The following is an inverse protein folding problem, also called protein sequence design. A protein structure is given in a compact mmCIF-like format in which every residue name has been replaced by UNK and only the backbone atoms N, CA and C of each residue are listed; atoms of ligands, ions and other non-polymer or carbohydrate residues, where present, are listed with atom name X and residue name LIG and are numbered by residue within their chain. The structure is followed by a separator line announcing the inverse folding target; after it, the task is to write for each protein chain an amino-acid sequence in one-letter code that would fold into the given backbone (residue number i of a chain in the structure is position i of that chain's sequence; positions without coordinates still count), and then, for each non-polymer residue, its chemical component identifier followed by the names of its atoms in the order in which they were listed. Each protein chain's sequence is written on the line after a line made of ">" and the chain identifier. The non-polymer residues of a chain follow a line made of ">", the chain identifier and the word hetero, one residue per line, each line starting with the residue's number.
data_IF_722754145319
#
_entry.id   IF_722754145319
#
_cell.length_a   1.000
_cell.length_b   1.000
_cell.length_c   1.000
_cell.angle_alpha   90.00
_cell.angle_beta   90.00
_cell.angle_gamma   90.00
#
_symmetry.space_group_name_H-M   'P 1'
#
loop_
_entity.id
_entity.type
_entity.pdbx_description
1 polymer ?
#
# COMPACT_ATOMS: atom_id res chain seq x y z
N UNK A 1 23.98 1.48 -5.56
CA UNK A 1 23.01 2.56 -6.14
C UNK A 1 22.98 3.56 -4.39
N UNK A 2 22.71 4.58 -4.66
CA UNK A 2 22.37 5.67 -3.03
C UNK A 2 20.86 5.45 -3.09
N UNK A 3 20.67 5.63 -1.72
CA UNK A 3 19.22 5.54 -1.39
C UNK A 3 18.31 6.50 -2.06
N UNK A 4 18.29 7.38 -2.16
CA UNK A 4 17.67 8.62 -2.96
C UNK A 4 17.40 8.10 -4.75
N UNK A 5 18.01 6.93 -5.23
CA UNK A 5 18.00 6.84 -6.78
C UNK A 5 17.01 5.46 -6.33
N UNK A 6 17.18 4.53 -5.00
CA UNK A 6 16.12 3.58 -4.88
C UNK A 6 14.71 4.31 -4.44
N UNK A 7 14.80 4.85 -3.08
CA UNK A 7 13.12 5.69 -3.61
C UNK A 7 13.00 6.34 -4.70
N UNK A 8 12.98 7.35 -5.06
CA UNK A 8 13.03 7.65 -6.47
C UNK A 8 12.27 6.87 -7.73
N UNK A 9 12.81 5.27 -7.68
CA UNK A 9 12.37 4.35 -8.63
C UNK A 9 11.28 3.75 -7.93
N UNK A 10 10.92 3.84 -6.75
CA UNK A 10 10.05 3.21 -6.05
C UNK A 10 8.85 4.15 -6.16
N UNK A 11 9.15 5.12 -6.01
CA UNK A 11 7.98 6.72 -6.90
C UNK A 11 7.71 6.38 -7.55
N UNK A 12 8.51 6.47 -8.28
CA UNK A 12 8.55 6.29 -9.94
C UNK A 12 7.65 5.27 -10.56
N UNK A 13 7.75 4.00 -9.64
CA UNK A 13 6.88 2.87 -10.63
C UNK A 13 5.60 2.88 -9.71
N UNK A 14 5.31 3.54 -8.36
CA UNK A 14 3.91 3.71 -8.02
C UNK A 14 3.17 4.71 -8.33
N UNK A 15 3.93 5.91 -9.42
CA UNK A 15 2.69 6.55 -10.25
C UNK A 15 2.53 5.89 -12.13
N UNK A 16 3.63 5.31 -12.11
CA UNK A 16 3.11 4.42 -13.35
C UNK A 16 2.42 3.13 -13.01
N UNK A 17 1.89 2.84 -12.02
CA UNK A 17 0.67 2.45 -11.32
C UNK A 17 -0.06 2.79 -10.57
N UNK A 18 -0.32 4.07 -10.33
CA UNK A 18 -1.35 4.84 -9.84
C UNK A 18 -2.78 4.52 -10.43
N UNK A 19 -3.96 4.71 -10.35
CA UNK A 19 -5.13 4.51 -10.92
C UNK A 19 -5.59 6.08 -11.67
N UNK A 20 -4.91 7.18 -10.17
CA UNK A 20 -4.93 8.23 -11.39
C UNK A 20 -3.73 8.83 -12.02
N UNK A 21 -4.55 9.22 -13.31
CA UNK A 21 -3.50 9.79 -14.28
C UNK A 21 -2.36 10.57 -13.71
N UNK A 22 -1.21 11.22 -14.72
CA UNK A 22 -0.80 12.34 -14.61
C UNK A 22 -0.80 13.51 -13.92
N UNK A 23 -2.12 13.60 -15.01
CA UNK A 23 -2.92 15.03 -14.80
C UNK A 23 -2.92 15.14 -13.35
N UNK A 24 -4.12 14.30 -12.64
CA UNK A 24 -4.78 14.23 -11.66
C UNK A 24 -3.42 14.14 -10.03
N UNK A 25 -2.75 13.48 -10.46
CA UNK A 25 -1.34 13.64 -9.72
C UNK A 25 -1.06 14.80 -9.63
N UNK A 26 -0.40 15.68 -10.98
CA UNK A 26 0.29 16.71 -10.88
C UNK A 26 -0.75 17.85 -10.23
N UNK A 27 -2.42 18.13 -10.43
CA UNK A 27 -2.96 18.65 -10.25
C UNK A 27 -3.22 18.70 -8.38
N UNK A 28 -2.92 17.29 -7.48
CA UNK A 28 -2.85 17.26 -6.41
C UNK A 28 -1.58 17.87 -6.14
N UNK A 29 -0.66 17.67 -6.17
CA UNK A 29 1.11 18.06 -6.03
C UNK A 29 0.89 20.20 -6.18
N UNK A 30 -0.08 20.04 -7.25
CA UNK A 30 -0.07 21.44 -7.28
C UNK A 30 -0.96 22.19 -6.23
N UNK A 31 -2.03 21.47 -5.99
CA UNK A 31 -2.99 21.61 -4.79
C UNK A 31 -1.94 22.25 -3.53
N UNK A 32 -1.02 20.69 -3.14
CA UNK A 32 -0.63 21.00 -1.99
C UNK A 32 0.64 22.44 -1.89
N UNK A 33 1.19 22.47 -3.15
CA UNK A 33 2.32 23.56 -3.00
C UNK A 33 1.26 24.89 -3.26
N UNK A 34 0.05 25.09 -3.37
CA UNK A 34 -1.13 26.15 -3.55
C UNK A 34 -0.97 26.42 -1.95
N UNK A 35 -1.24 25.18 -1.14
CA UNK A 35 -1.14 25.81 0.24
C UNK A 35 -0.17 25.99 1.24
N UNK A 36 0.78 24.75 0.90
CA UNK A 36 2.47 25.53 1.36
C UNK A 36 2.81 27.01 1.52
N UNK A 37 2.77 27.55 -0.38
CA UNK A 37 3.01 29.00 -0.60
C UNK A 37 1.90 29.85 0.38
N UNK A 38 0.63 29.86 1.10
CA UNK A 38 0.02 30.88 1.51
C UNK A 38 -0.27 30.43 3.10
N UNK A 39 1.21 29.37 3.26
CA UNK A 39 1.46 29.57 4.66
C UNK A 39 2.42 30.49 5.46
N UNK A 40 2.24 31.37 6.85
CA UNK A 40 3.08 31.77 7.72
C UNK A 40 3.97 31.43 7.50
N UNK A 41 5.27 31.77 8.01
CA UNK A 41 6.55 31.29 8.00
C UNK A 41 6.66 30.90 8.90
N UNK A 42 6.03 30.49 10.12
CA UNK A 42 5.76 29.72 11.71
C UNK A 42 5.23 28.53 11.24
N UNK A 43 4.07 28.62 10.42
CA UNK A 43 3.51 27.06 10.05
C UNK A 43 4.55 26.28 9.09
N UNK A 44 5.37 26.73 8.02
CA UNK A 44 6.05 26.45 7.34
C UNK A 44 6.93 25.60 7.72
N UNK A 45 7.49 25.65 9.24
CA UNK A 45 8.34 25.24 9.84
C UNK A 45 7.95 23.49 10.03
N UNK A 46 6.48 23.31 9.79
CA UNK A 46 5.91 22.29 10.68
C UNK A 46 5.33 21.40 9.31
N UNK A 47 5.23 22.22 8.16
CA UNK A 47 4.56 21.50 7.21
C UNK A 47 5.72 20.66 6.39
N UNK A 48 5.17 19.42 6.10
CA UNK A 48 6.21 18.24 5.53
C UNK A 48 6.42 18.59 3.76
N UNK A 49 7.70 19.07 3.48
CA UNK A 49 7.70 19.18 2.59
C UNK A 49 7.80 18.51 1.08
N UNK A 50 8.33 16.64 1.60
CA UNK A 50 7.66 16.12 0.88
C UNK A 50 6.52 15.84 -0.15
N UNK A 51 5.62 16.37 0.76
CA UNK A 51 4.50 15.99 0.03
C UNK A 51 4.56 17.30 -1.18
N UNK A 52 5.28 18.23 -1.37
CA UNK A 52 5.27 18.73 -2.60
C UNK A 52 6.17 18.44 -3.31
N UNK A 53 6.05 17.13 -3.65
CA UNK A 53 7.53 16.17 -4.57
C UNK A 53 6.65 15.23 -4.93
N UNK A 54 6.52 14.64 -3.28
CA UNK A 54 5.57 12.96 -3.43
C UNK A 54 4.26 12.92 -3.20
N UNK A 55 3.70 12.23 -4.09
CA UNK A 55 2.18 12.18 -3.61
C UNK A 55 1.63 11.28 -3.19
N UNK A 56 2.44 10.47 -2.37
CA UNK A 56 2.01 9.47 -1.30
C UNK A 56 2.88 9.71 0.53
N UNK A 57 2.25 10.45 0.99
CA UNK A 57 2.54 10.86 2.45
C UNK A 57 3.33 9.89 3.60
N UNK A 58 2.86 8.42 3.58
CA UNK A 58 2.85 7.19 3.91
C UNK A 58 4.57 6.65 3.18
N UNK A 59 4.88 7.25 2.44
CA UNK A 59 6.28 6.73 2.10
C UNK A 59 7.51 7.49 1.76
N UNK A 60 8.57 7.07 2.91
CA UNK A 60 9.72 7.98 3.23
C UNK A 60 10.64 7.48 3.32
N UNK A 61 12.03 8.38 3.15
CA UNK A 61 13.57 7.64 3.88
C UNK A 61 13.28 8.77 5.01
N UNK A 62 13.39 7.80 5.89
CA UNK A 62 13.48 8.05 7.59
C UNK A 62 14.59 8.36 8.06
N UNK A 63 15.80 7.52 7.21
CA UNK A 63 17.25 8.09 8.16
C UNK A 63 18.15 7.46 6.98
N UNK A 64 19.23 8.75 6.31
CA UNK A 64 20.10 8.22 5.55
C UNK A 64 21.78 8.03 6.51
N UNK A 65 21.76 6.66 7.10
CA UNK A 65 23.05 6.19 7.93
C UNK A 65 24.43 6.47 7.36
N UNK A 66 24.42 6.89 6.35
CA UNK A 66 25.79 7.20 5.98
C UNK A 66 26.61 6.59 4.93
N UNK A 67 26.21 5.15 4.91
CA UNK A 67 26.58 4.35 3.69
C UNK A 67 25.93 5.32 2.23
N UNK A 68 26.78 5.70 1.58
CA UNK A 68 27.01 6.08 0.30
C UNK A 68 25.91 5.16 -1.13
N UNK A 69 26.98 4.32 -0.76
CA UNK A 69 26.59 3.14 -1.85
C UNK A 69 26.09 1.88 -1.19
N UNK A 70 24.53 1.51 -1.48
CA UNK A 70 23.79 0.20 -1.05
C UNK A 70 24.16 -0.66 -1.87
N UNK A 71 24.13 -2.06 -1.70
CA UNK A 71 24.70 -2.96 -2.52
C UNK A 71 23.30 -4.30 -2.06
N UNK A 72 23.61 -4.30 -0.61
CA UNK A 72 22.68 -5.19 0.29
C UNK A 72 21.39 -4.70 1.43
N UNK A 73 20.23 -5.24 0.51
CA UNK A 73 19.10 -4.59 1.30
C UNK A 73 18.22 -5.66 1.89
N UNK A 74 18.05 -4.97 3.33
CA UNK A 74 16.73 -6.06 4.29
C UNK A 74 15.86 -5.55 4.18
N UNK A 75 14.56 -6.43 3.15
CA UNK A 75 13.31 -6.18 2.90
C UNK A 75 12.05 -6.83 3.60
N UNK A 76 11.29 -6.08 4.03
CA UNK A 76 10.09 -6.78 5.00
C UNK A 76 8.59 -6.42 4.78
N UNK A 77 7.72 -6.19 5.29
CA UNK A 77 6.65 -6.09 5.40
C UNK A 77 6.69 -4.71 6.28
N UNK A 78 7.21 -5.45 7.83
CA UNK A 78 7.06 -4.79 9.30
C UNK A 78 8.28 -4.88 9.41
N UNK A 79 8.62 -3.89 10.44
CA UNK A 79 9.59 -3.39 10.60
C UNK A 79 9.73 -3.30 12.50
N UNK A 80 10.74 -4.45 13.69
CA UNK A 80 10.95 -3.76 14.57
C UNK A 80 12.10 -3.44 15.07
N UNK A 81 12.68 -2.93 16.29
CA UNK A 81 13.74 -2.68 16.80
C UNK A 81 14.95 -4.19 16.96
N UNK A 82 14.36 -5.07 16.94
CA UNK A 82 14.94 -6.29 17.00
C UNK A 82 15.60 -6.72 15.28
N UNK A 83 14.28 -6.38 14.31
CA UNK A 83 14.76 -6.21 12.68
C UNK A 83 15.67 -5.51 12.34
N UNK A 84 16.32 -4.40 13.21
CA UNK A 84 17.00 -3.16 12.80
C UNK A 84 18.79 -3.60 13.42
N UNK A 85 18.25 -4.43 14.38
CA UNK A 85 19.44 -5.46 15.24
C UNK A 85 19.86 -6.34 14.30
N UNK A 86 19.23 -7.06 13.85
CA UNK A 86 19.58 -8.23 13.16
C UNK A 86 19.74 -7.34 11.75
N UNK A 87 19.16 -6.85 11.05
CA UNK A 87 20.04 -5.62 9.82
C UNK A 87 21.38 -5.60 10.30
N UNK A 88 21.82 -5.12 11.24
CA UNK A 88 23.19 -4.73 11.84
C UNK A 88 24.85 -5.93 11.58
N UNK A 89 23.56 -7.06 12.47
CA UNK A 89 24.48 -8.47 12.05
C UNK A 89 24.72 -9.01 11.02
N UNK A 90 23.80 -9.16 10.05
CA UNK A 90 23.67 -9.31 8.86
C UNK A 90 24.75 -8.39 8.00
N UNK A 91 24.98 -7.41 8.33
CA UNK A 91 26.14 -6.01 7.58
C UNK A 91 24.94 -5.26 6.43
N UNK A 92 24.05 -5.07 6.45
CA UNK A 92 23.01 -4.32 5.13
C UNK A 92 23.59 -3.41 5.56
N UNK A 93 23.52 -2.58 4.04
CA UNK A 93 23.17 -0.99 3.39
C UNK A 93 22.22 -0.40 3.65
N UNK A 94 20.88 -1.09 3.97
CA UNK A 94 19.69 -0.28 3.46
C UNK A 94 18.41 -1.36 4.49
N UNK A 95 17.72 -0.50 4.73
CA UNK A 95 16.45 -1.42 5.63
C UNK A 95 15.11 -0.84 4.53
N UNK A 96 14.61 -2.03 3.72
CA UNK A 96 13.21 -1.18 3.34
C UNK A 96 12.35 -1.82 3.48
N UNK A 97 11.13 -1.42 4.53
CA UNK A 97 9.84 -1.86 4.28
C UNK A 97 8.25 -1.35 3.91
N UNK A 98 7.37 -2.67 3.80
CA UNK A 98 6.40 -1.99 3.37
C UNK A 98 5.91 -1.01 4.15
N UNK A 99 5.09 -1.23 5.58
CA UNK A 99 4.09 -0.48 6.63
C UNK A 99 4.97 0.94 6.55
N UNK A 100 4.17 2.00 6.76
CA UNK A 100 4.55 2.87 7.34
C UNK A 100 5.44 3.08 8.50
N UNK A 101 6.32 3.59 9.11
CA UNK A 101 7.08 3.97 10.62
C UNK A 101 6.91 5.55 10.16
N UNK A 102 7.63 6.05 11.06
CA UNK A 102 8.20 7.10 11.36
C UNK A 102 7.30 8.52 10.99
N UNK A 103 7.58 9.30 10.63
CA UNK A 103 6.32 10.62 9.84
C UNK A 103 5.94 9.87 9.14
N UNK A 104 6.26 8.98 8.15
CA UNK A 104 5.24 8.45 6.86
C UNK A 104 3.80 7.41 7.62
N UNK A 105 4.15 7.15 8.80
CA UNK A 105 3.22 6.72 9.69
C UNK A 105 2.17 7.38 11.03
N UNK A 106 2.96 8.40 10.92
CA UNK A 106 2.27 9.62 11.52
C UNK A 106 1.45 10.71 10.66
N UNK A 107 1.49 10.29 9.08
CA UNK A 107 0.86 11.04 7.76
C UNK A 107 0.09 10.22 7.11
N UNK A 108 -0.23 8.88 7.72
CA UNK A 108 -0.83 8.09 7.01
C UNK A 108 -2.38 8.28 6.65
N UNK A 109 -2.93 8.74 7.21
CA UNK A 109 -4.33 9.47 7.18
C UNK A 109 -4.42 10.53 5.94
N UNK A 110 -3.31 11.07 5.04
CA UNK A 110 -3.02 12.10 4.26
C UNK A 110 -3.00 11.58 2.83
N UNK A 111 -2.91 10.38 2.71
CA UNK A 111 -2.83 9.39 1.52
C UNK A 111 -4.17 8.85 1.79
N UNK A 112 -5.00 8.69 2.13
CA UNK A 112 -6.54 8.46 2.28
C UNK A 112 -7.25 9.13 1.08
N UNK A 113 -6.91 10.64 1.15
CA UNK A 113 -7.34 11.07 -0.30
C UNK A 113 -7.52 10.59 -1.65
N UNK A 114 -6.46 9.47 -1.80
CA UNK A 114 -6.40 8.36 -2.54
C UNK A 114 -7.63 7.89 -3.36
N UNK A 115 -8.15 7.28 -1.80
CA UNK A 115 -9.57 6.53 -2.10
C UNK A 115 -10.34 7.36 -2.65
N UNK A 116 -10.75 8.54 -2.74
CA UNK A 116 -11.51 9.22 -2.78
C UNK A 116 -11.77 9.12 -4.32
N UNK A 117 -10.87 9.23 -5.36
CA UNK A 117 -10.16 9.23 -6.73
C UNK A 117 -10.76 7.66 -6.92
N UNK A 118 -10.58 6.60 -6.23
CA UNK A 118 -10.85 5.08 -6.51
C UNK A 118 -12.86 5.09 -6.50
N UNK A 119 -12.93 5.55 -5.60
CA UNK A 119 -13.99 5.66 -5.35
C UNK A 119 -15.30 6.23 -6.20
N UNK A 120 -14.82 7.42 -7.13
CA UNK A 120 -15.28 8.29 -7.88
C UNK A 120 -15.13 7.10 -9.51
N UNK A 121 -14.26 7.13 -9.28
CA UNK A 121 -14.08 5.35 -10.62
C UNK A 121 -14.93 4.42 -10.99
N UNK A 122 -15.40 4.28 -9.34
CA UNK A 122 -15.98 2.90 -9.22
C UNK A 122 -17.80 3.40 -9.20
N UNK A 123 -17.58 4.94 -9.69
CA UNK A 123 -19.54 5.31 -10.05
C UNK A 123 -19.69 6.14 -9.30
N UNK A 124 -19.12 6.47 -7.47
CA UNK A 124 -20.07 6.37 -6.43
C UNK A 124 -19.74 8.18 -6.58
N UNK A 125 -20.57 9.34 -6.11
CA UNK A 125 -20.87 10.53 -6.32
C UNK A 125 -19.50 10.88 -5.33
N UNK A 126 -19.02 11.78 -6.12
CA UNK A 126 -17.56 12.45 -5.36
C UNK A 126 -18.19 13.04 -4.33
N UNK A 127 -18.78 13.91 -3.78
CA UNK A 127 -19.27 14.21 -2.83
C UNK A 127 -20.02 13.19 -1.44
N UNK A 128 -20.15 12.05 -2.12
CA UNK A 128 -20.19 11.36 -0.93
C UNK A 128 -19.32 10.80 -0.78
N UNK A 129 -18.21 10.40 -1.49
CA UNK A 129 -17.10 9.78 -1.34
C UNK A 129 -16.27 10.73 -0.13
N UNK A 130 -15.94 12.08 -0.82
CA UNK A 130 -15.32 12.69 0.34
C UNK A 130 -15.56 12.80 1.62
N UNK A 131 -17.57 13.16 1.79
CA UNK A 131 -17.21 12.75 3.03
C UNK A 131 -17.68 12.27 4.22
N UNK A 132 -17.55 11.15 3.58
CA UNK A 132 -17.32 9.48 4.16
C UNK A 132 -15.61 9.18 4.61
N UNK A 133 -15.03 9.68 3.62
CA UNK A 133 -13.44 9.20 3.48
C UNK A 133 -13.09 10.66 4.59
N UNK A 134 -13.15 11.41 4.69
CA UNK A 134 -12.67 12.77 5.55
C UNK A 134 -12.85 12.20 7.23
N UNK A 135 -14.41 12.31 6.94
CA UNK A 135 -14.81 11.06 8.23
C UNK A 135 -13.75 10.45 8.97
N UNK A 136 -13.30 9.08 7.65
CA UNK A 136 -12.11 7.77 8.56
C UNK A 136 -11.52 8.70 8.44
N UNK A 137 -10.41 9.31 8.06
CA UNK A 137 -9.30 10.25 7.87
C UNK A 137 -9.13 11.00 8.75
N UNK A 138 -9.99 11.55 9.91
CA UNK A 138 -10.06 12.39 10.95
C UNK A 138 -10.00 11.17 12.26
N UNK A 139 -10.72 10.11 12.13
CA UNK A 139 -10.63 8.69 12.73
C UNK A 139 -9.26 7.97 12.89
N UNK A 140 -8.88 7.98 11.64
CA UNK A 140 -7.25 7.32 11.41
C UNK A 140 -5.98 8.42 12.06
N UNK A 141 -6.81 9.43 11.89
CA UNK A 141 -5.09 10.43 12.48
C UNK A 141 -5.35 10.46 14.01
N UNK A 142 -6.53 10.58 14.78
CA UNK A 142 -6.55 10.53 16.03
C UNK A 142 -6.76 8.83 16.66
N UNK A 143 -6.68 7.74 15.91
CA UNK A 143 -6.02 6.61 16.65
C UNK A 143 -4.38 6.49 15.88
N UNK A 144 -3.82 7.18 15.44
CA UNK A 144 -2.38 7.01 15.25
C UNK A 144 -2.00 8.47 16.12
N UNK A 145 -2.50 9.42 16.65
CA UNK A 145 -2.22 10.39 17.60
C UNK A 145 -1.20 9.57 18.91
N UNK A 146 -1.52 8.42 19.55
CA UNK A 146 -0.87 7.95 20.19
C UNK A 146 0.31 7.16 20.28
N UNK A 147 0.60 6.85 18.79
CA UNK A 147 1.76 5.82 18.94
C UNK A 147 2.85 6.66 19.04
N UNK A 148 3.91 5.82 19.27
CA UNK A 148 5.38 5.58 19.26
C UNK A 148 5.92 5.58 17.92
N UNK A 149 5.84 6.55 17.14
CA UNK A 149 6.00 6.65 15.73
C UNK A 149 7.72 6.62 15.62
N UNK A 150 8.29 7.39 16.22
CA UNK A 150 9.96 7.52 16.30
C UNK A 150 10.95 5.89 16.44
N UNK A 151 10.26 4.65 17.37
CA UNK A 151 11.02 4.18 17.76
C UNK A 151 12.29 3.02 17.11
N UNK A 152 11.26 3.24 15.96
CA UNK A 152 12.14 2.03 14.59
C UNK A 152 13.34 3.07 13.93
N UNK A 153 12.79 4.32 13.63
CA UNK A 153 13.56 5.41 13.36
C UNK A 153 14.92 5.45 14.08
N UNK A 154 14.79 5.39 15.32
CA UNK A 154 15.66 5.76 16.42
C UNK A 154 16.26 4.75 16.58
N UNK A 155 16.00 3.70 16.43
CA UNK A 155 16.71 2.60 16.53
C UNK A 155 18.12 2.50 15.16
N UNK A 156 17.57 2.64 14.32
CA UNK A 156 18.20 2.67 12.31
C UNK A 156 19.42 4.03 12.93
N UNK A 157 18.85 4.66 13.46
CA UNK A 157 19.96 6.16 13.40
C UNK A 157 20.84 5.99 14.23
N UNK A 158 20.79 5.23 15.69
CA UNK A 158 22.09 5.23 16.76
C UNK A 158 22.54 3.74 16.31
N UNK A 159 22.39 3.14 15.25
CA UNK A 159 22.82 1.76 14.45
C UNK A 159 23.62 2.40 13.46
N UNK A 160 23.41 3.43 12.64
CA UNK A 160 23.79 4.21 12.11
C UNK A 160 23.13 3.17 10.70
N UNK A 161 21.99 2.52 10.40
CA UNK A 161 21.69 2.09 9.00
C UNK A 161 20.71 2.45 8.34
N UNK A 162 21.01 2.81 6.77
CA UNK A 162 20.05 3.48 6.38
C UNK A 162 18.54 3.14 6.08
N UNK A 163 17.70 3.77 6.88
CA UNK A 163 16.10 3.24 6.76
C UNK A 163 14.91 3.92 5.57
N UNK A 164 14.59 3.28 5.11
CA UNK A 164 13.03 4.04 4.16
C UNK A 164 11.57 2.82 4.50
N UNK A 165 10.78 3.27 4.04
CA UNK A 165 9.62 2.35 3.81
C UNK A 165 8.55 2.82 2.32
N UNK A 166 8.44 1.48 2.01
CA UNK A 166 7.57 1.67 0.24
C UNK A 166 6.10 1.57 0.18
N UNK A 167 4.53 1.96 0.58
CA UNK A 167 3.96 1.95 1.41
C UNK A 167 2.71 1.83 -0.16
N UNK A 168 2.53 3.60 -0.36
CA UNK A 168 1.51 3.48 -1.67
C UNK A 168 1.90 2.63 -2.92
N UNK A 169 3.41 3.35 -3.00
CA UNK A 169 3.57 2.90 -3.91
C UNK A 169 3.75 1.07 -4.53
N UNK A 170 3.50 0.37 -3.60
CA UNK A 170 3.57 -0.80 -3.49
C UNK A 170 1.95 -1.68 -4.08
N UNK A 171 1.19 -0.96 -2.71
CA UNK A 171 -0.02 -0.90 -3.21
C UNK A 171 -0.77 -0.41 -4.71
N UNK A 172 -0.27 0.29 -5.15
CA UNK A 172 -0.78 0.52 -6.56
C UNK A 172 -0.17 -0.80 -7.54
N UNK A 173 0.72 -1.08 -7.01
CA UNK A 173 1.59 -2.46 -8.21
C UNK A 173 0.57 -2.87 -7.79
N UNK A 174 0.35 -3.54 -6.95
CA UNK A 174 -0.56 -4.95 -6.68
C UNK A 174 -2.15 -4.68 -6.76
N UNK A 175 -2.55 -3.35 -6.80
CA UNK A 175 -3.74 -2.93 -6.91
C UNK A 175 -3.71 -3.48 -8.48
N UNK A 176 -2.90 -2.86 -9.64
CA UNK A 176 -3.14 -2.58 -10.37
C UNK A 176 -2.60 -3.97 -11.11
N UNK A 177 -1.63 -4.52 -10.66
CA UNK A 177 -1.63 -6.26 -10.72
C UNK A 177 -3.07 -7.52 -10.84
N UNK A 178 -3.53 -6.84 -9.64
CA UNK A 178 -4.20 -8.11 -9.32
C UNK A 178 -5.82 -7.34 -10.30
N UNK A 179 -6.34 -6.21 -10.25
CA UNK A 179 -6.91 -5.69 -11.51
C UNK A 179 -7.16 -5.89 -12.79
N UNK A 180 -5.77 -6.33 -13.29
CA UNK A 180 -5.41 -6.30 -14.98
C UNK A 180 -5.63 -8.73 -14.53
N UNK A 181 -5.00 -8.76 -14.03
CA UNK A 181 -5.79 -10.59 -13.67
C UNK A 181 -7.09 -10.68 -13.39
N UNK A 182 -7.77 -9.92 -12.67
CA UNK A 182 -9.22 -10.42 -12.86
C UNK A 182 -9.84 -9.75 -14.43
N UNK A 183 -9.76 -8.52 -14.49
CA UNK A 183 -9.93 -8.10 -16.00
C UNK A 183 -9.87 -8.97 -17.39
N UNK A 184 -8.41 -10.00 -17.40
CA UNK A 184 -8.32 -10.64 -18.17
C UNK A 184 -9.07 -11.83 -18.45
N UNK A 185 -9.17 -12.40 -16.85
CA UNK A 185 -9.60 -13.72 -16.87
C UNK A 185 -11.44 -13.64 -16.75
N UNK A 186 -11.45 -12.73 -16.22
CA UNK A 186 -13.47 -12.70 -16.62
C UNK A 186 -14.07 -13.40 -15.61
N UNK A 187 -14.04 -13.54 -14.58
CA UNK A 187 -14.51 -14.93 -14.10
C UNK A 187 -16.25 -14.41 -13.58
N UNK A 188 -16.95 -15.23 -13.83
CA UNK A 188 -18.67 -14.89 -13.74
C UNK A 188 -18.85 -15.15 -12.57
N UNK A 189 -18.28 -16.35 -11.82
CA UNK A 189 -18.35 -16.76 -10.17
C UNK A 189 -17.52 -16.40 -9.36
N UNK A 190 -18.14 -16.07 -8.07
CA UNK A 190 -17.12 -15.84 -6.74
C UNK A 190 -15.98 -16.63 -6.53
N UNK A 191 -16.32 -17.86 -6.65
CA UNK A 191 -16.03 -19.18 -6.33
C UNK A 191 -14.41 -19.39 -7.72
N UNK A 192 -14.94 -18.92 -9.27
CA UNK A 192 -13.72 -18.72 -10.25
C UNK A 192 -12.80 -17.20 -9.53
N UNK A 193 -13.19 -17.07 -8.98
CA UNK A 193 -12.67 -15.31 -8.41
C UNK A 193 -11.74 -15.48 -7.64
N UNK A 194 -11.84 -17.13 -6.95
CA UNK A 194 -10.82 -17.15 -5.67
C UNK A 194 -9.78 -18.40 -6.39
N UNK A 195 -10.56 -18.81 -7.27
CA UNK A 195 -9.25 -19.87 -7.86
C UNK A 195 -8.07 -18.49 -8.88
N UNK A 196 -8.69 -17.88 -9.33
CA UNK A 196 -7.64 -17.20 -10.07
C UNK A 196 -6.83 -16.65 -8.95
N UNK A 197 -7.51 -16.19 -7.95
CA UNK A 197 -6.33 -15.63 -6.91
C UNK A 197 -5.34 -16.82 -6.48
N UNK A 198 -5.88 -18.07 -6.25
CA UNK A 198 -5.01 -19.10 -6.08
C UNK A 198 -3.90 -19.71 -6.88
N UNK A 199 -3.85 -18.83 -8.29
CA UNK A 199 -2.64 -19.32 -8.83
C UNK A 199 -1.60 -18.37 -8.76
N UNK A 200 -1.98 -16.72 -7.93
CA UNK A 200 -0.75 -16.25 -7.77
C UNK A 200 0.27 -17.01 -6.81
N UNK A 201 1.50 -16.70 -6.92
CA UNK A 201 2.74 -17.37 -6.03
C UNK A 201 2.59 -17.18 -4.61
N UNK A 202 2.44 -15.95 -4.78
CA UNK A 202 2.53 -14.67 -3.36
C UNK A 202 1.36 -15.38 -2.42
N UNK A 203 0.05 -15.85 -3.01
CA UNK A 203 -1.18 -15.84 -2.30
C UNK A 203 -1.27 -17.52 -2.13
N UNK A 204 -0.83 -18.62 -3.08
CA UNK A 204 -0.55 -20.03 -2.59
C UNK A 204 0.90 -20.26 -1.67
N UNK A 205 1.48 -19.18 -1.72
CA UNK A 205 2.57 -19.41 -0.25
C UNK A 205 2.15 -19.41 1.01
N UNK A 206 0.73 -17.91 0.72
CA UNK A 206 0.10 -17.17 2.48
C UNK A 206 -0.79 -18.59 2.53
N UNK A 207 -1.09 -18.95 1.32
CA UNK A 207 -2.08 -20.55 1.99
C UNK A 207 -2.09 -21.37 2.57
N UNK A 208 -0.26 -21.56 2.68
CA UNK A 208 0.51 -22.87 2.82
C UNK A 208 0.24 -22.66 4.50
N UNK A 209 0.51 -21.36 4.84
CA UNK A 209 0.44 -20.88 6.28
C UNK A 209 -0.72 -20.65 6.85
N UNK A 210 -2.01 -21.28 6.16
CA UNK A 210 -3.66 -20.42 6.45
C UNK A 210 -4.01 -19.21 6.31
N UNK A 211 -2.66 -18.45 5.64
CA UNK A 211 -3.34 -17.10 5.18
C UNK A 211 -3.21 -16.64 3.91
N UNK A 212 -3.90 -17.89 3.10
CA UNK A 212 -4.53 -17.24 1.99
C UNK A 212 -5.95 -16.51 1.41
N UNK A 213 -6.38 -16.71 0.00
CA UNK A 213 -7.31 -16.27 -0.58
C UNK A 213 -8.59 -17.22 0.35
N UNK A 214 -9.26 -16.07 0.64
CA UNK A 214 -10.91 -16.69 1.16
C UNK A 214 -11.96 -15.36 0.83
N UNK A 215 -13.11 -16.21 0.78
CA UNK A 215 -14.75 -15.48 0.76
C UNK A 215 -14.58 -15.14 2.52
N UNK A 216 -15.00 -13.99 2.15
CA UNK A 216 -15.34 -13.55 3.81
C UNK A 216 -16.82 -12.79 3.94
N UNK A 217 -17.23 -13.04 2.97
CA UNK A 217 -18.91 -12.93 2.79
C UNK A 217 -19.54 -13.32 1.61
N UNK A 218 -20.61 -13.69 1.30
CA UNK A 218 -21.21 -14.49 0.21
C UNK A 218 -21.26 -16.09 -0.25
N UNK A 219 -21.46 -16.27 -1.45
CA UNK A 219 -20.94 -17.67 -1.35
C UNK A 219 -20.71 -18.11 -3.07
N UNK A 220 -19.17 -19.01 -3.07
CA UNK A 220 -18.92 -19.03 -3.86
C UNK A 220 -19.62 -19.27 -5.24
N UNK A 221 -21.06 -20.07 -5.38
CA UNK A 221 -22.11 -20.04 -6.79
C UNK A 221 -22.29 -18.63 -6.82
N UNK A 222 -22.07 -17.73 -6.36
CA UNK A 222 -22.78 -16.48 -6.47
C UNK A 222 -22.27 -16.25 -7.94
N UNK A 223 -23.40 -15.60 -8.58
CA UNK A 223 -22.33 -14.97 -9.59
C UNK A 223 -21.56 -13.20 -8.97
N UNK A 224 -20.52 -12.71 -9.75
CA UNK A 224 -19.67 -11.95 -8.95
C UNK A 224 -19.96 -10.30 -9.46
N UNK A 225 -21.07 -10.39 -10.56
CA UNK A 225 -21.33 -9.08 -10.69
C UNK A 225 -20.34 -8.42 -11.14
N UNK A 226 -20.52 -6.64 -11.35
CA UNK A 226 -19.47 -6.02 -11.06
C UNK A 226 -18.34 -5.97 -10.45
N UNK A 227 -17.50 -6.31 -10.20
CA UNK A 227 -16.11 -6.83 -9.60
C UNK A 227 -15.63 -5.64 -9.60
N UNK A 228 -15.07 -5.24 -7.98
CA UNK A 228 -14.36 -3.79 -7.76
C UNK A 228 -13.02 -4.20 -6.75
N UNK A 229 -11.68 -4.23 -7.68
CA UNK A 229 -10.44 -3.82 -5.90
C UNK A 229 -11.14 -2.89 -5.45
N UNK A 230 -11.17 -2.68 -4.22
CA UNK A 230 -11.76 -1.56 -3.54
C UNK A 230 -10.50 -1.09 -2.06
N UNK A 231 -9.82 -2.05 -1.38
CA UNK A 231 -9.61 -2.16 -0.55
C UNK A 231 -7.73 -2.61 -0.61
N UNK A 232 -7.05 -2.18 -1.95
CA UNK A 232 -5.41 -2.24 -2.14
C UNK A 232 -4.53 -1.23 -2.54
N UNK A 233 -5.33 -0.10 -1.80
CA UNK A 233 -4.27 0.78 -1.78
C UNK A 233 -5.01 1.96 -1.22
N UNK A 234 -4.52 3.24 -1.69
CA UNK A 234 -5.10 4.64 -0.47
C UNK A 234 -4.57 4.40 0.88
N UNK A 235 -3.58 3.80 1.66
CA UNK A 235 -3.33 3.85 2.61
C UNK A 235 -3.68 2.37 3.49
N UNK A 236 -5.00 3.02 4.11
CA UNK A 236 -5.56 1.77 5.13
C UNK A 236 -7.49 2.03 5.39
N UNK A 237 -7.74 1.15 5.98
CA UNK A 237 -9.05 0.91 5.32
C UNK A 237 -10.18 1.77 5.93
N UNK A 238 -10.91 1.54 4.57
CA UNK A 238 -11.86 3.14 3.95
C UNK A 238 -13.23 2.81 5.51
N UNK A 239 -14.44 3.70 4.71
CA UNK A 239 -15.19 3.52 5.59
C UNK A 239 -16.10 2.34 5.43
N UNK A 240 -16.90 1.75 6.37
CA UNK A 240 -17.61 0.32 6.09
C UNK A 240 -18.78 1.39 5.73
N UNK A 241 -19.02 2.23 5.74
CA UNK A 241 -20.38 3.24 5.12
C UNK A 241 -20.24 3.20 3.74
N UNK A 242 -19.25 3.01 3.42
CA UNK A 242 -19.04 3.00 1.67
C UNK A 242 -19.81 1.78 1.12
N UNK A 243 -20.13 0.60 1.36
CA UNK A 243 -20.62 -0.46 0.64
C UNK A 243 -22.02 -0.74 0.44
N UNK A 244 -22.56 0.36 1.05
CA UNK A 244 -24.21 0.36 0.81
C UNK A 244 -23.98 1.65 -0.84
N UNK A 245 -22.93 1.77 -1.00
CA UNK A 245 -22.58 3.16 -1.99
C UNK A 245 -22.15 2.30 -3.00
N UNK A 246 -21.27 1.32 -2.90
CA UNK A 246 -20.95 0.75 -4.00
C UNK A 246 -22.12 -0.40 -4.43
N UNK A 247 -22.70 -0.96 -3.62
CA UNK A 247 -23.91 -1.75 -4.24
C UNK A 247 -25.00 -0.80 -4.92
N UNK A 248 -25.40 0.29 -4.63
CA UNK A 248 -25.88 1.51 -5.36
C UNK A 248 -25.43 1.41 -7.09
N UNK A 249 -24.12 1.56 -6.37
CA UNK A 249 -22.74 1.62 -7.80
C UNK A 249 -22.98 0.65 -8.61
N UNK A 250 -23.60 -0.66 -8.44
CA UNK A 250 -23.47 -1.76 -9.03
C UNK A 250 -22.60 -2.71 -8.60
N UNK A 251 -21.92 -2.85 -7.81
CA UNK A 251 -21.17 -3.40 -7.11
C UNK A 251 -21.16 -4.40 -6.94
N UNK A 252 -20.80 -6.16 -7.05
CA UNK A 252 -21.45 -7.27 -6.46
C UNK A 252 -20.51 -7.90 -5.42
N UNK A 253 -19.46 -7.95 -5.96
CA UNK A 253 -17.96 -8.40 -5.44
C UNK A 253 -17.12 -7.66 -4.89
N UNK A 254 -16.45 -7.59 -3.65
CA UNK A 254 -15.41 -6.57 -3.82
C UNK A 254 -14.09 -7.38 -3.65
N UNK A 255 -13.09 -6.86 -3.81
CA UNK A 255 -11.36 -7.71 -3.45
C UNK A 255 -10.34 -6.86 -2.40
N UNK A 256 -10.41 -7.58 -1.32
CA UNK A 256 -9.66 -6.54 -0.39
C UNK A 256 -8.12 -7.18 0.10
N UNK A 257 -7.39 -6.26 0.95
CA UNK A 257 -6.44 -7.45 1.26
C UNK A 257 -6.58 -8.17 2.95
N UNK A 258 -7.64 -7.40 3.97
CA UNK A 258 -8.26 -7.44 4.86
C UNK A 258 -9.35 -6.60 4.93
N UNK A 259 -10.22 -6.81 6.22
CA UNK A 259 -11.17 -5.92 6.42
C UNK A 259 -11.71 -6.68 8.27
N UNK A 260 -12.01 -6.06 9.01
CA UNK A 260 -12.55 -5.99 10.50
C UNK A 260 -13.90 -6.71 10.22
N UNK A 261 -14.42 -7.43 11.37
CA UNK A 261 -15.67 -8.10 11.15
C UNK A 261 -16.73 -6.78 10.98
N UNK A 262 -16.62 -5.59 11.82
CA UNK A 262 -17.67 -4.20 11.02
C UNK A 262 -17.89 -4.32 10.09
N UNK A 263 -16.55 -3.96 8.95
CA UNK A 263 -17.02 -4.01 7.42
C UNK A 263 -17.26 -5.09 6.75
N UNK A 264 -16.88 -6.16 7.20
CA UNK A 264 -17.69 -7.55 6.79
C UNK A 264 -19.32 -7.31 6.91
N UNK A 265 -19.88 -7.25 8.03
CA UNK A 265 -20.88 -7.01 8.33
C UNK A 265 -21.86 -5.93 7.72
N UNK A 266 -21.35 -4.72 7.38
CA UNK A 266 -21.64 -3.91 6.41
C UNK A 266 -21.66 -3.97 5.03
N UNK A 267 -20.75 -4.75 4.60
CA UNK A 267 -20.64 -5.66 3.07
C UNK A 267 -21.43 -6.31 3.03
N UNK A 268 -21.94 -7.27 3.59
CA UNK A 268 -22.88 -8.36 4.06
C UNK A 268 -24.37 -7.66 3.78
N UNK A 269 -24.50 -6.54 4.61
CA UNK A 269 -25.66 -5.93 4.85
C UNK A 269 -25.80 -5.27 3.58
N UNK A 270 -24.85 -4.66 2.88
CA UNK A 270 -24.79 -4.43 1.39
C UNK A 270 -25.56 -5.38 0.45
N UNK A 271 -25.25 -6.60 0.82
CA UNK A 271 -25.48 -7.70 -0.59
C UNK A 271 -24.49 -7.55 -1.34
N UNK A 272 -23.39 -7.30 -0.81
CA UNK A 272 -21.81 -6.67 -1.29
C UNK A 272 -21.33 -8.83 -1.03
N UNK A 273 -20.25 -9.65 -2.01
CA UNK A 273 -19.81 -10.27 -1.80
C UNK A 273 -18.27 -9.96 -1.36
N UNK A 274 -18.02 -10.84 -0.49
CA UNK A 274 -16.17 -9.78 0.13
C UNK A 274 -15.18 -11.42 0.33
N UNK A 275 -14.40 -10.88 -0.98
CA UNK A 275 -13.37 -11.71 -0.83
C UNK A 275 -11.88 -11.25 -0.58
N UNK A 276 -11.35 -11.60 0.81
CA UNK A 276 -10.17 -11.16 0.78
C UNK A 276 -9.10 -11.95 0.11
N UNK A 277 -7.98 -11.15 -0.49
CA UNK A 277 -6.90 -12.00 -0.99
C UNK A 277 -5.94 -12.35 -0.25
N UNK A 278 -5.71 -11.87 0.86
CA UNK A 278 -4.52 -11.77 2.35
C UNK A 278 -3.82 -11.09 2.08
N UNK A 279 -3.50 -10.20 3.27
CA UNK A 279 -2.71 -8.67 3.62
C UNK A 279 -1.07 -8.98 3.12
N UNK A 280 -0.63 -10.00 4.03
CA UNK A 280 1.01 -9.83 3.48
C UNK A 280 1.13 -10.35 2.37
N UNK A 281 0.66 -11.11 1.63
CA UNK A 281 0.76 -11.75 0.50
C UNK A 281 0.49 -10.58 -0.49
N UNK A 282 -0.43 -9.78 -0.54
CA UNK A 282 -1.00 -8.94 -1.20
C UNK A 282 0.25 -7.71 -1.35
N UNK A 283 0.65 -7.11 -0.17
CA UNK A 283 1.65 -6.03 0.03
C UNK A 283 3.23 -7.19 -0.27
N UNK A 284 3.62 -7.96 -0.53
CA UNK A 284 4.43 -8.70 -1.01
C UNK A 284 4.89 -8.91 -2.34
N UNK A 285 3.62 -8.85 -3.14
CA UNK A 285 3.57 -8.91 -4.66
C UNK A 285 3.21 -7.28 -4.73
N UNK A 286 3.02 -6.34 -4.04
CA UNK A 286 3.45 -4.89 -4.51
C UNK A 286 4.93 -4.75 -4.29
N UNK A 287 5.47 -5.38 -3.03
CA UNK A 287 6.79 -4.76 -2.78
C UNK A 287 7.69 -5.92 -4.18
N UNK A 288 7.54 -7.18 -4.66
CA UNK A 288 8.43 -7.83 -5.42
C UNK A 288 8.72 -7.18 -6.64
N UNK A 289 7.26 -6.25 -7.17
CA UNK A 289 7.22 -5.49 -8.64
C UNK A 289 8.73 -4.44 -8.67
N UNK A 290 8.75 -4.06 -6.94
CA UNK A 290 9.77 -2.66 -7.45
C UNK A 290 10.98 -3.52 -7.28
N UNK A 291 10.92 -4.15 -5.86
CA UNK A 291 12.33 -5.45 -5.77
C UNK A 291 12.99 -5.61 -7.12
N UNK A 292 12.26 -6.40 -7.80
CA UNK A 292 12.73 -6.82 -8.94
C UNK A 292 13.64 -5.82 -10.06
N UNK A 293 12.84 -4.68 -9.94
CA UNK A 293 13.67 -3.99 -10.87
C UNK A 293 15.09 -2.76 -9.83
N UNK A 294 15.06 -3.23 -8.72
CA UNK A 294 16.48 -2.81 -8.03
C UNK A 294 17.08 -3.83 -7.99
N UNK A 295 16.78 -5.48 -8.37
CA UNK A 295 18.00 -6.66 -8.32
C UNK A 295 18.08 -6.64 -9.46
N UNK A 296 17.52 -5.76 -10.70
CA UNK A 296 18.07 -5.45 -12.14
C UNK A 296 19.54 -4.81 -12.10
N UNK A 297 19.14 -4.21 -10.96
CA UNK A 297 20.40 -2.66 -10.91
C UNK A 297 21.51 -3.52 -9.70
N UNK A 298 21.04 -4.66 -9.62
CA UNK A 298 22.48 -5.30 -9.05
C UNK A 298 22.51 -4.84 -7.22
N UNK A 299 21.28 -4.76 -6.87
CA UNK A 299 21.10 -5.06 -5.35
C UNK A 299 21.28 -6.43 -5.22
N UNK A 300 21.34 -7.20 -3.65
CA UNK A 300 21.17 -8.15 -3.30
C UNK A 300 19.92 -7.69 -2.27
N UNK A 301 18.88 -8.42 -2.48
CA UNK A 301 17.60 -8.60 -1.60
C UNK A 301 17.24 -9.92 -0.68
N UNK A 302 17.66 -9.27 0.56
CA UNK A 302 17.24 -10.26 1.46
C UNK A 302 16.10 -9.91 2.30
N UNK A 303 15.10 -11.21 2.14
CA UNK A 303 13.58 -10.85 2.59
C UNK A 303 13.43 -11.62 3.80
N UNK A 304 12.90 -10.95 4.77
CA UNK A 304 12.45 -11.00 6.29
C UNK A 304 11.05 -10.28 6.36
N UNK A 305 10.88 -10.31 7.59
CA UNK A 305 9.20 -10.01 8.38
C UNK A 305 8.13 -9.87 7.57
N UNK A 306 7.75 -11.05 7.19
CA UNK A 306 6.32 -11.54 6.36
C UNK A 306 6.35 -11.52 4.52
N UNK A 307 7.88 -10.62 4.16
CA UNK A 307 7.91 -10.77 2.08
C UNK A 307 8.05 -12.16 2.17
N UNK A 308 7.15 -12.40 1.50
CA UNK A 308 6.90 -13.41 0.46
C UNK A 308 7.54 -13.08 -0.78
N UNK A 309 9.27 -13.67 -1.22
CA UNK A 309 9.97 -13.06 -2.05
C UNK A 309 9.31 -14.15 -3.42
N UNK A 310 9.02 -13.28 -4.70
CA UNK A 310 8.63 -13.79 -5.49
C UNK A 310 9.28 -13.24 -6.76
N UNK A 311 10.68 -13.57 -7.52
CA UNK A 311 10.74 -13.01 -8.76
C UNK A 311 10.25 -13.48 -10.17
N UNK A 312 9.69 -12.06 -10.87
CA UNK A 312 8.96 -12.30 -12.08
C UNK A 312 10.40 -12.21 -12.79
N UNK A 313 11.00 -11.34 -12.74
CA UNK A 313 11.96 -10.87 -13.60
C UNK A 313 12.81 -12.31 -13.87
N UNK A 314 13.20 -12.49 -15.19
CA UNK A 314 14.00 -13.88 -15.84
C UNK A 314 15.54 -13.15 -15.80
N UNK A 315 16.24 -13.52 -14.39
CA UNK A 315 17.96 -13.87 -14.25
C UNK A 315 18.41 -13.84 -16.05
N UNK A 316 19.14 -13.37 -16.45
CA UNK A 316 19.72 -14.08 -17.59
C UNK A 316 21.24 -14.85 -16.77
N UNK A 317 20.45 -16.04 -16.28
CA UNK A 317 21.81 -16.50 -15.98
C UNK A 317 23.50 -16.31 -16.97
#
# INVERSE_FOLDING_TARGET
>A
MKIKEIYDLALKTGIENDLRSKLEIKEYLNRKKKVFEKLSKEEKLYFDQETLTNPYSDTRIHFAGGKKEIKRVLCGIDLSTGGVLLAKELGVDLIIVHHPIGDSLANLDSVMELQIDLLEKLGIPVNIAEKLTHKRISEVARGLNPVNHQITVDAARLLKINLMNVHTPADNCVFQFVTQEIEKKKPRYVGELLEILNEIPEYQEAKKHGAGPILFSGNEKNRAGKIAVSEMTGGTDGSKEIYEMMARAGIGTIISMHQSEEHREAAEKAHINVVIAGHISSDSIGMNLILDKLEEKGLEIIPFAGLIRVKRTKHKK
#
